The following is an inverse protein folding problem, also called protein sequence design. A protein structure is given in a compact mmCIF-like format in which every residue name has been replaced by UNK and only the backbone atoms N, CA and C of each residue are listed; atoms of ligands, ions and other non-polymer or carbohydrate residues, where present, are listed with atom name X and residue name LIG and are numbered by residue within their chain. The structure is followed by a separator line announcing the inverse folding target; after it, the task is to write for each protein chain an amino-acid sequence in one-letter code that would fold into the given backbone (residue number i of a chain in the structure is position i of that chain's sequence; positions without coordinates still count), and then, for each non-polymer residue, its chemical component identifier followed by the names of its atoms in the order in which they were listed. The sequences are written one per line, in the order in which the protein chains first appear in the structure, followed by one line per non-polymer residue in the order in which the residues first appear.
data_IF_906579287635
#
_entry.id   IF_906579287635
#
_cell.length_a   1.000
_cell.length_b   1.000
_cell.length_c   1.000
_cell.angle_alpha   90.00
_cell.angle_beta   90.00
_cell.angle_gamma   90.00
#
_symmetry.space_group_name_H-M   'P 1'
#
loop_
_entity.id
_entity.type
_entity.pdbx_description
1 polymer ?
#
# COMPACT_ATOMS: atom_id res chain seq x y z
N UNK A 1 7.44 -17.23 -5.43
CA UNK A 1 6.75 -17.20 -4.02
C UNK A 1 5.22 -17.62 -3.80
N UNK A 2 4.58 -18.98 -3.31
CA UNK A 2 3.24 -18.26 -2.95
C UNK A 2 2.88 -17.49 -2.19
N UNK A 3 1.76 -16.44 -2.95
CA UNK A 3 1.13 -15.56 -2.44
C UNK A 3 0.24 -16.04 -1.45
N UNK A 4 0.01 -16.12 -0.36
CA UNK A 4 -0.58 -16.75 0.61
C UNK A 4 -2.00 -15.84 0.82
N UNK A 5 -2.75 -15.81 0.09
CA UNK A 5 -4.19 -15.10 0.48
C UNK A 5 -4.52 -15.33 2.08
N UNK A 6 -4.15 -14.41 2.94
CA UNK A 6 -4.97 -14.31 4.21
C UNK A 6 -6.55 -13.63 3.87
N UNK A 7 -7.38 -14.03 4.30
CA UNK A 7 -8.80 -13.39 4.78
C UNK A 7 -8.52 -12.35 5.16
N UNK A 8 -8.51 -11.20 4.98
CA UNK A 8 -8.43 -9.72 5.63
C UNK A 8 -9.80 -9.56 6.46
N UNK A 9 -9.56 -9.24 7.81
CA UNK A 9 -10.69 -8.94 8.60
C UNK A 9 -10.71 -7.62 9.41
N UNK A 10 -11.71 -7.20 9.50
CA UNK A 10 -11.02 -5.75 11.05
C UNK A 10 -11.41 -6.22 11.98
N UNK A 11 -10.40 -5.60 12.60
CA UNK A 11 -9.81 -6.10 14.37
C UNK A 11 -10.70 -5.54 15.34
N UNK A 12 -11.58 -6.09 15.93
CA UNK A 12 -12.68 -5.46 16.67
C UNK A 12 -11.68 -5.05 18.37
N UNK A 13 -10.61 -5.08 18.15
CA UNK A 13 -10.51 -4.80 19.41
C UNK A 13 -9.57 -3.59 19.27
N UNK A 14 -9.67 -3.27 18.05
CA UNK A 14 -8.52 -2.48 17.64
C UNK A 14 -9.56 -1.47 16.26
N UNK A 15 -10.80 -1.13 16.81
CA UNK A 15 -12.28 -0.52 15.97
C UNK A 15 -12.94 0.50 17.20
N UNK A 16 -13.14 1.74 16.56
CA UNK A 16 -13.90 3.01 17.66
C UNK A 16 -15.21 2.85 17.71
N UNK A 17 -15.13 3.50 18.77
CA UNK A 17 -16.99 3.20 19.62
C UNK A 17 -17.71 3.57 18.44
N UNK A 18 -17.95 4.45 17.69
CA UNK A 18 -18.79 4.78 17.03
C UNK A 18 -18.87 4.13 15.39
N UNK A 19 -17.67 2.63 15.19
CA UNK A 19 -18.02 1.81 14.26
C UNK A 19 -18.56 0.27 14.61
N UNK A 20 -19.06 -0.25 14.01
CA UNK A 20 -19.98 -1.55 13.62
C UNK A 20 -19.29 -2.65 12.75
N UNK A 21 -18.24 -3.71 13.41
CA UNK A 21 -18.41 -4.36 12.40
C UNK A 21 -19.53 -5.22 11.97
N UNK A 22 -19.11 -6.10 10.78
CA UNK A 22 -20.16 -7.33 10.21
C UNK A 22 -19.75 -7.38 9.61
N UNK A 23 -20.62 -9.35 9.62
CA UNK A 23 -20.33 -10.26 8.23
C UNK A 23 -18.70 -11.03 8.39
N UNK A 24 -18.63 -11.59 9.23
CA UNK A 24 -17.34 -12.43 9.41
C UNK A 24 -16.23 -11.24 10.01
N UNK A 25 -16.79 -9.91 10.42
CA UNK A 25 -15.47 -8.72 10.06
C UNK A 25 -15.12 -8.59 9.07
N UNK A 26 -15.33 -8.79 7.98
CA UNK A 26 -15.46 -8.61 6.21
C UNK A 26 -15.82 -6.95 6.08
N UNK A 27 -16.83 -6.48 6.83
CA UNK A 27 -17.76 -5.14 6.75
C UNK A 27 -17.73 -4.29 8.08
N UNK A 28 -17.53 -2.90 7.81
CA UNK A 28 -17.01 -1.83 9.08
C UNK A 28 -18.36 -0.69 7.93
N UNK A 29 -19.39 -0.48 9.69
CA UNK A 29 -20.05 0.53 9.00
C UNK A 29 -20.15 1.53 10.27
N UNK A 30 -20.05 3.37 9.68
CA UNK A 30 -20.41 4.35 11.44
C UNK A 30 -21.69 4.11 11.29
N UNK A 31 -22.10 3.71 12.90
CA UNK A 31 -23.26 3.83 13.65
C UNK A 31 -23.76 4.92 14.20
N UNK A 32 -22.89 6.12 14.56
CA UNK A 32 -23.45 6.69 15.01
C UNK A 32 -23.44 8.61 14.09
N UNK A 33 -24.51 8.12 13.85
CA UNK A 33 -24.98 9.61 12.94
C UNK A 33 -24.81 10.82 13.46
N UNK A 34 -24.60 11.07 14.85
CA UNK A 34 -25.44 12.34 14.91
C UNK A 34 -23.74 13.34 16.33
N UNK A 35 -22.81 11.97 15.65
CA UNK A 35 -21.19 12.76 16.36
C UNK A 35 -20.70 13.21 15.10
N UNK A 36 -19.87 14.33 15.43
CA UNK A 36 -18.72 14.83 14.56
C UNK A 36 -17.77 14.44 14.74
N UNK A 37 -17.08 13.31 14.47
CA UNK A 37 -15.87 13.05 15.00
C UNK A 37 -15.88 11.41 13.75
N UNK A 38 -14.24 11.36 13.51
CA UNK A 38 -13.68 10.19 12.97
C UNK A 38 -13.50 9.38 13.80
N UNK A 39 -14.41 8.01 13.25
CA UNK A 39 -13.63 6.66 13.90
C UNK A 39 -13.07 6.00 13.23
N UNK A 40 -11.82 5.42 13.81
CA UNK A 40 -10.86 4.43 12.66
C UNK A 40 -11.22 3.14 13.55
N UNK A 41 -10.81 2.23 12.54
CA UNK A 41 -10.48 0.87 12.51
C UNK A 41 -9.55 0.08 11.72
N UNK A 42 -8.94 -0.67 12.28
CA UNK A 42 -7.67 -1.35 11.60
C UNK A 42 -8.08 -2.88 11.07
N UNK A 43 -7.55 -3.40 9.69
CA UNK A 43 -7.51 -4.54 9.48
C UNK A 43 -6.93 -5.29 10.42
N UNK A 44 -7.21 -6.19 10.73
CA UNK A 44 -6.26 -7.77 11.63
C UNK A 44 -5.25 -8.20 11.04
N UNK A 45 -4.17 -7.23 11.13
CA UNK A 45 -2.72 -8.31 10.82
C UNK A 45 -1.91 -8.57 11.98
N UNK A 46 -0.70 -9.23 11.43
CA UNK A 46 0.38 -9.32 12.82
C UNK A 46 1.21 -7.87 12.54
N UNK A 47 0.69 -6.57 11.93
CA UNK A 47 1.76 -5.81 11.46
C UNK A 47 2.83 -5.59 10.94
N UNK A 48 3.35 -4.61 10.19
CA UNK A 48 4.22 -5.13 9.26
C UNK A 48 5.60 -3.86 9.54
N UNK A 49 6.57 -4.14 9.32
CA UNK A 49 7.69 -3.24 9.67
C UNK A 49 8.39 -3.56 8.58
N UNK A 50 8.55 -4.06 7.59
CA UNK A 50 9.40 -4.34 6.00
C UNK A 50 8.51 -4.75 5.24
N UNK A 51 9.15 -4.76 3.88
CA UNK A 51 8.74 -5.63 2.64
C UNK A 51 7.63 -4.51 2.50
N UNK A 52 6.79 -5.29 0.72
CA UNK A 52 5.62 -5.34 0.17
C UNK A 52 4.31 -5.20 0.88
N UNK A 53 3.21 -4.76 1.16
CA UNK A 53 2.24 -5.38 1.46
C UNK A 53 1.01 -4.48 0.61
N UNK A 54 -0.14 -5.85 0.01
CA UNK A 54 -0.67 -4.74 -0.41
C UNK A 54 -2.64 -5.24 0.25
N UNK A 55 -3.21 -4.36 -0.08
CA UNK A 55 -4.58 -4.76 0.40
C UNK A 55 -5.56 -4.03 -0.77
N UNK A 56 -6.85 -4.11 -0.26
CA UNK A 56 -7.74 -3.96 -1.10
C UNK A 56 -9.06 -3.67 -0.55
N UNK A 57 -9.81 -2.37 -0.77
CA UNK A 57 -10.78 -2.21 -0.16
C UNK A 57 -12.24 -1.85 -0.62
N UNK A 58 -13.39 -2.16 -0.62
CA UNK A 58 -14.42 -1.88 -1.43
C UNK A 58 -14.97 -1.12 -0.42
N UNK A 59 -15.66 0.36 -1.45
CA UNK A 59 -16.49 1.83 -1.30
C UNK A 59 -18.19 0.66 -1.07
N UNK A 60 -18.66 0.10 -0.36
CA UNK A 60 -20.17 0.00 -0.47
C UNK A 60 -21.01 1.18 -0.84
N UNK A 61 -20.76 2.13 0.43
CA UNK A 61 -21.50 3.28 0.78
C UNK A 61 -20.48 4.58 1.17
N UNK A 62 -20.54 5.70 0.66
CA UNK A 62 -19.51 6.91 0.85
C UNK A 62 -20.29 7.51 1.63
N UNK A 63 -21.57 7.55 1.69
CA UNK A 63 -22.45 8.69 2.22
C UNK A 63 -22.21 9.97 1.07
N UNK A 64 -22.99 11.37 1.87
CA UNK A 64 -23.00 12.55 0.23
C UNK A 64 -21.72 12.75 0.12
N UNK A 65 -21.03 13.00 1.11
CA UNK A 65 -19.74 13.89 0.56
C UNK A 65 -17.95 12.75 0.77
N UNK A 66 -18.13 11.82 1.62
CA UNK A 66 -16.96 10.68 1.46
C UNK A 66 -15.89 10.94 2.26
N UNK A 67 -16.69 11.37 3.34
CA UNK A 67 -15.62 12.30 4.71
C UNK A 67 -15.07 10.80 5.44
N UNK A 68 -14.15 10.13 4.35
CA UNK A 68 -13.39 8.86 5.07
C UNK A 68 -12.14 8.76 4.69
N UNK A 69 -11.24 8.35 5.49
CA UNK A 69 -10.16 7.93 4.95
C UNK A 69 -9.53 6.87 5.64
N UNK A 70 -7.94 6.60 4.15
CA UNK A 70 -7.72 5.28 3.92
C UNK A 70 -5.89 5.17 4.51
N UNK A 71 -5.51 4.71 4.88
CA UNK A 71 -4.33 4.38 5.26
C UNK A 71 -3.69 3.15 6.19
N UNK A 72 -2.45 3.81 6.50
CA UNK A 72 -1.62 3.63 7.66
C UNK A 72 -1.64 3.77 8.89
N UNK A 73 -1.91 3.04 9.88
CA UNK A 73 -1.50 3.18 11.66
C UNK A 73 -0.44 2.88 12.02
N UNK A 74 0.23 3.48 13.32
CA UNK A 74 1.57 2.49 13.47
C UNK A 74 0.80 2.24 15.23
N UNK A 75 1.15 1.22 15.69
CA UNK A 75 1.01 0.38 16.73
C UNK A 75 0.47 1.49 17.93
N UNK A 76 0.89 2.70 17.76
CA UNK A 76 0.60 3.44 18.95
C UNK A 76 -0.81 4.14 18.87
N UNK A 77 -1.32 4.12 17.95
CA UNK A 77 -2.62 4.84 17.24
C UNK A 77 -3.69 4.08 18.33
N UNK A 78 -4.22 5.46 19.23
CA UNK A 78 -5.37 5.11 19.72
C UNK A 78 -6.67 5.39 19.09
N UNK A 79 -7.57 4.06 18.94
CA UNK A 79 -8.86 4.03 18.18
C UNK A 79 -9.96 4.19 19.00
N UNK A 80 -10.01 4.74 20.22
CA UNK A 80 -10.64 5.61 21.25
C UNK A 80 -11.35 6.52 21.04
N UNK A 81 -10.26 7.40 20.68
CA UNK A 81 -10.82 8.61 20.07
C UNK A 81 -11.06 9.50 18.53
N UNK A 82 -11.53 10.58 18.45
CA UNK A 82 -11.81 11.24 17.44
C UNK A 82 -10.28 11.27 16.72
N UNK A 83 -10.19 10.19 15.31
CA UNK A 83 -9.10 10.08 15.43
C UNK A 83 -8.84 9.63 13.61
N UNK A 84 -8.02 9.34 12.20
CA UNK A 84 -7.93 9.06 11.16
C UNK A 84 -6.38 8.99 10.92
N UNK A 85 -6.17 7.76 10.05
CA UNK A 85 -4.98 7.48 9.59
C UNK A 85 -4.54 9.25 8.88
N UNK A 86 -3.26 9.49 9.14
CA UNK A 86 -2.05 10.77 9.06
C UNK A 86 -2.82 12.30 9.87
N UNK A 87 -3.78 11.88 10.66
CA UNK A 87 -4.20 13.13 11.95
C UNK A 87 -2.95 12.99 13.05
N UNK A 88 -2.69 11.80 13.43
CA UNK A 88 -1.69 11.87 14.54
C UNK A 88 -0.56 11.36 13.72
N UNK A 89 1.00 11.59 14.71
CA UNK A 89 2.23 11.18 14.09
C UNK A 89 2.13 9.62 13.93
N UNK A 90 3.31 9.52 12.44
CA UNK A 90 3.07 7.85 12.54
C UNK A 90 1.71 6.94 12.24
N UNK A 91 0.99 7.80 11.63
CA UNK A 91 -0.06 7.67 10.28
C UNK A 91 0.00 8.32 9.06
N UNK A 92 -0.69 7.98 7.97
CA UNK A 92 -0.65 8.35 6.85
C UNK A 92 -2.19 8.20 6.26
N UNK A 93 -2.89 9.36 6.00
CA UNK A 93 -4.30 9.05 5.14
C UNK A 93 -4.23 9.40 4.09
N UNK A 94 -5.34 8.68 2.93
CA UNK A 94 -5.82 9.21 1.63
C UNK A 94 -7.02 9.29 2.15
N UNK A 95 -7.98 10.85 1.90
CA UNK A 95 -9.32 11.46 2.39
C UNK A 95 -9.58 11.55 0.82
N UNK A 96 -10.59 10.76 1.01
CA UNK A 96 -11.36 10.11 -0.02
C UNK A 96 -12.86 11.25 -0.56
N UNK A 97 -12.89 12.65 0.31
CA UNK A 97 -13.94 13.35 0.14
C UNK A 97 -13.45 14.47 -0.93
N UNK A 98 -11.82 14.64 -0.76
CA UNK A 98 -11.60 15.77 -1.82
C UNK A 98 -9.67 15.10 -2.32
N UNK A 99 -9.70 13.79 -2.28
CA UNK A 99 -8.20 13.05 -2.63
C UNK A 99 -7.00 13.85 -1.91
N UNK A 100 -6.92 14.66 -0.61
CA UNK A 100 -6.00 15.10 -0.02
C UNK A 100 -5.11 13.54 0.38
N UNK A 101 -4.00 13.77 0.59
CA UNK A 101 -3.35 12.84 1.71
C UNK A 101 -2.70 13.85 3.16
N UNK A 102 -2.77 12.88 3.86
CA UNK A 102 -2.62 13.36 5.17
C UNK A 102 -1.35 12.90 5.94
N UNK A 103 -0.73 13.73 6.52
CA UNK A 103 0.35 12.88 7.57
C UNK A 103 0.70 13.89 8.83
N UNK A 104 0.95 13.42 9.86
CA UNK A 104 0.61 14.15 10.96
C UNK A 104 -0.19 15.98 11.13
N UNK A 105 -1.45 15.44 10.43
CA UNK A 105 -2.64 16.30 10.66
C UNK A 105 -2.27 17.28 9.62
N UNK A 106 -1.06 17.41 8.62
CA UNK A 106 -0.68 18.13 7.40
C UNK A 106 -1.83 17.54 6.36
N UNK A 107 -2.50 18.23 5.76
CA UNK A 107 -3.32 17.88 4.24
C UNK A 107 -2.85 18.63 3.14
N UNK A 108 -2.67 17.94 2.04
CA UNK A 108 -2.12 18.26 1.02
C UNK A 108 -2.62 17.64 -0.49
N UNK A 109 -2.81 18.38 -1.41
CA UNK A 109 -3.66 17.40 -2.31
C UNK A 109 -3.05 16.30 -2.99
N UNK A 110 -3.54 15.45 -2.98
CA UNK A 110 -2.53 14.20 -3.68
C UNK A 110 -3.05 13.63 -5.13
N UNK A 111 -4.50 13.55 -5.17
CA UNK A 111 -5.20 13.53 -6.51
C UNK A 111 -6.44 14.02 -6.59
N UNK A 112 -7.08 14.79 -7.50
CA UNK A 112 -8.43 14.98 -7.36
C UNK A 112 -9.43 14.12 -7.74
N UNK A 113 -9.03 13.14 -8.40
CA UNK A 113 -9.80 12.71 -9.08
C UNK A 113 -10.67 11.32 -7.56
N UNK A 114 -11.25 11.52 -7.06
CA UNK A 114 -12.04 10.97 -6.01
C UNK A 114 -12.65 8.87 -6.09
N UNK A 115 -12.93 7.98 -5.54
CA UNK A 115 -13.45 7.39 -5.48
C UNK A 115 -14.81 7.16 -5.58
N UNK A 116 -15.59 6.26 -5.74
CA UNK A 116 -17.20 6.38 -6.03
C UNK A 116 -17.90 5.46 -4.95
N UNK A 117 -18.80 5.26 -4.96
CA UNK A 117 -19.80 3.84 -4.30
C UNK A 117 -19.59 2.45 -5.65
N UNK A 118 -19.52 1.59 -5.30
CA UNK A 118 -18.89 0.53 -5.67
C UNK A 118 -17.61 0.54 -6.27
N UNK A 119 -16.71 1.06 -6.18
CA UNK A 119 -15.19 1.18 -6.32
C UNK A 119 -14.32 0.57 -5.28
N UNK A 120 -13.39 -0.14 -6.22
CA UNK A 120 -12.21 -0.90 -5.07
C UNK A 120 -10.85 -0.45 -5.13
N UNK A 121 -10.51 -0.02 -4.18
CA UNK A 121 -9.14 0.50 -3.84
C UNK A 121 -8.06 -0.31 -3.33
N UNK A 122 -7.58 -0.23 -3.74
CA UNK A 122 -5.92 -0.87 -3.43
C UNK A 122 -5.02 -0.01 -3.33
N UNK A 123 -4.45 -0.48 -1.85
CA UNK A 123 -3.44 0.15 -1.65
C UNK A 123 -1.99 -0.74 -1.44
N UNK A 124 -1.02 -0.02 -1.65
CA UNK A 124 0.40 -0.69 -1.92
C UNK A 124 1.55 -0.08 -0.73
N UNK A 125 1.57 -0.60 0.62
CA UNK A 125 2.60 0.07 1.11
C UNK A 125 3.72 -0.62 1.02
N UNK A 126 4.79 0.41 0.73
CA UNK A 126 6.30 -0.45 0.30
C UNK A 126 7.36 0.21 1.31
N UNK A 127 7.47 -0.43 2.89
CA UNK A 127 7.96 -0.09 4.09
C UNK A 127 9.80 -0.22 3.41
N UNK A 128 10.18 -0.92 2.55
CA UNK A 128 11.56 -0.78 1.75
C UNK A 128 11.88 0.44 1.00
N UNK A 129 11.25 0.75 0.26
CA UNK A 129 11.26 2.47 -0.01
C UNK A 129 10.42 3.46 0.39
N UNK A 130 9.78 3.23 1.40
CA UNK A 130 8.72 4.36 2.42
C UNK A 130 8.11 4.64 1.69
N UNK A 131 7.05 3.86 0.65
CA UNK A 131 5.88 5.01 -0.16
C UNK A 131 5.00 4.00 -0.14
N UNK A 132 3.74 4.63 0.06
CA UNK A 132 2.40 4.62 -0.03
C UNK A 132 1.68 5.00 -1.30
N UNK A 133 1.49 3.99 -2.15
CA UNK A 133 0.63 4.07 -3.30
C UNK A 133 -1.02 3.27 -3.23
N UNK A 134 -1.60 4.54 -4.18
CA UNK A 134 -3.07 4.41 -4.34
C UNK A 134 -3.69 3.96 -5.57
N UNK A 135 -4.48 2.93 -5.52
CA UNK A 135 -5.20 2.79 -7.14
C UNK A 135 -6.82 2.90 -7.12
N UNK A 136 -7.33 3.20 -7.78
CA UNK A 136 -8.86 3.10 -7.65
C UNK A 136 -9.04 2.31 -9.07
N UNK A 137 -9.74 1.11 -8.90
CA UNK A 137 -10.05 -0.27 -9.95
C UNK A 137 -8.98 -0.47 -10.74
N UNK A 138 -7.67 -0.37 -10.41
CA UNK A 138 -6.50 -0.79 -10.83
C UNK A 138 -5.76 0.24 -11.87
N UNK A 139 -6.81 1.40 -11.42
CA UNK A 139 -5.88 2.64 -12.12
C UNK A 139 -5.14 3.22 -10.90
N UNK A 140 -3.56 3.78 -11.29
CA UNK A 140 -2.88 4.43 -10.29
C UNK A 140 -3.59 5.98 -9.62
N UNK A 141 -3.93 6.43 -8.58
CA UNK A 141 -3.88 8.04 -8.34
C UNK A 141 -2.83 8.30 -7.73
N UNK A 142 -1.67 7.81 -7.64
CA UNK A 142 -0.15 8.57 -7.12
C UNK A 142 0.40 7.74 -6.17
N UNK A 143 1.70 8.21 -5.60
CA UNK A 143 1.96 7.63 -4.85
C UNK A 143 3.10 8.10 -4.02
N UNK A 144 2.93 8.33 -2.96
CA UNK A 144 2.97 9.00 -1.62
C UNK A 144 4.72 9.04 -1.36
N UNK A 145 5.43 9.06 -2.29
CA UNK A 145 7.23 9.50 -2.11
C UNK A 145 7.52 10.32 -1.51
N UNK A 146 8.70 9.55 -0.54
CA UNK A 146 9.48 11.08 0.47
C UNK A 146 8.60 11.56 1.62
N UNK A 147 7.18 11.44 1.25
CA UNK A 147 6.44 11.62 2.53
C UNK A 147 6.18 10.53 3.87
N UNK A 148 6.96 9.90 3.57
CA UNK A 148 6.88 8.27 4.54
C UNK A 148 8.02 7.97 5.36
N UNK A 149 9.07 9.34 4.58
CA UNK A 149 10.25 9.31 5.67
C UNK A 149 10.58 9.10 6.85
N UNK A 150 9.21 9.43 7.11
CA UNK A 150 9.08 9.40 9.15
C UNK A 150 8.64 8.51 9.69
N UNK A 151 8.17 7.27 8.52
CA UNK A 151 8.32 5.81 9.32
C UNK A 151 9.41 5.10 9.61
N UNK A 152 9.43 4.41 10.61
CA UNK A 152 10.10 3.26 11.73
C UNK A 152 10.30 1.96 11.58
N UNK A 153 11.60 1.65 11.25
CA UNK A 153 11.62 0.20 10.60
C UNK A 153 11.42 -1.00 12.08
N UNK A 154 11.58 -0.03 13.26
CA UNK A 154 11.63 -1.00 14.62
C UNK A 154 9.65 -1.24 14.56
N UNK A 155 8.89 0.09 14.37
CA UNK A 155 7.56 0.35 14.53
C UNK A 155 6.88 -0.70 13.53
N UNK A 156 5.79 -1.15 14.06
CA UNK A 156 4.79 -1.86 13.25
C UNK A 156 3.54 -0.65 12.83
N UNK A 157 3.25 -1.05 11.07
CA UNK A 157 2.32 -0.21 10.74
C UNK A 157 1.04 -1.42 10.61
N UNK A 158 -0.11 -1.15 10.38
CA UNK A 158 -1.38 -1.43 9.89
C UNK A 158 -2.34 -0.78 9.21
N UNK A 159 -3.10 -1.69 8.65
CA UNK A 159 -3.72 -0.94 7.61
C UNK A 159 -5.03 -0.33 8.31
N UNK A 160 -5.83 0.82 8.20
CA UNK A 160 -7.09 1.23 8.60
C UNK A 160 -7.45 2.02 8.10
N UNK A 161 -8.90 2.13 8.44
CA UNK A 161 -10.00 2.95 7.84
C UNK A 161 -10.77 3.65 8.77
N UNK A 162 -11.37 4.96 8.23
CA UNK A 162 -11.99 5.86 9.30
C UNK A 162 -12.95 6.43 8.43
N UNK A 163 -13.95 6.82 9.04
CA UNK A 163 -15.24 7.18 8.90
C UNK A 163 -15.58 8.70 9.63
N UNK A 164 -16.07 9.59 9.22
CA UNK A 164 -16.71 10.73 9.73
C UNK A 164 -18.58 10.85 9.83
N UNK A 165 -18.52 10.72 8.70
CA UNK A 165 -19.96 10.47 8.71
C UNK A 165 -20.62 8.60 8.11
N UNK A 166 -21.94 8.80 7.85
CA UNK A 166 -22.71 7.77 8.05
C UNK A 166 -22.03 7.03 6.61
N UNK A 167 -21.31 6.05 6.53
CA UNK A 167 -20.36 5.11 5.78
C UNK A 167 -20.31 3.72 5.71
N UNK A 168 -20.53 2.91 4.67
CA UNK A 168 -20.58 1.66 4.95
C UNK A 168 -19.65 0.72 3.96
N UNK A 169 -18.49 0.02 4.56
CA UNK A 169 -17.60 -0.54 3.54
C UNK A 169 -17.54 -1.95 3.63
N UNK A 170 -16.93 -2.99 2.87
CA UNK A 170 -16.39 -3.88 2.70
C UNK A 170 -14.96 -4.07 2.69
N UNK A 171 -14.32 -5.12 3.55
CA UNK A 171 -13.29 -5.60 3.11
C UNK A 171 -12.72 -6.67 2.47
N UNK A 172 -12.27 -6.77 1.71
CA UNK A 172 -12.40 -8.33 0.67
C UNK A 172 -11.14 -8.35 -0.16
N UNK A 173 -10.44 -9.31 -0.35
CA UNK A 173 -9.88 -9.32 -1.85
C UNK A 173 -10.73 -10.27 -2.73
N UNK A 174 -10.80 -8.81 -3.73
CA UNK A 174 -11.28 -9.45 -5.50
C UNK A 174 -10.22 -10.22 -6.15
N UNK A 175 -10.62 -11.67 -6.17
CA UNK A 175 -9.42 -12.61 -6.91
C UNK A 175 -8.15 -11.69 -7.67
N UNK A 176 -6.93 -12.22 -7.27
CA UNK A 176 -5.81 -11.99 -8.16
C UNK A 176 -5.30 -11.72 -8.98
N UNK A 177 -6.63 -11.73 -10.13
CA UNK A 177 -6.67 -11.64 -11.26
C UNK A 177 -7.42 -10.32 -12.36
N UNK A 178 -8.48 -10.06 -11.24
CA UNK A 178 -9.21 -8.51 -11.52
C UNK A 178 -9.51 -7.47 -10.90
N UNK A 179 -8.97 -7.58 -9.28
CA UNK A 179 -8.10 -5.92 -8.80
C UNK A 179 -7.10 -5.56 -9.35
N UNK A 180 -6.10 -6.16 -9.75
CA UNK A 180 -4.57 -5.74 -10.32
C UNK A 180 -5.24 -4.85 -11.36
N UNK A 181 -5.52 -3.89 -11.47
CA UNK A 181 -4.68 -2.92 -12.59
C UNK A 181 -3.31 -3.00 -13.23
N UNK A 182 -2.95 -3.51 -14.19
CA UNK A 182 -1.92 -4.04 -14.94
C UNK A 182 -0.31 -3.48 -14.37
N UNK A 183 -0.58 -2.14 -13.61
CA UNK A 183 0.35 -1.33 -12.48
C UNK A 183 0.58 -1.57 -11.17
N UNK A 184 -0.78 -2.26 -10.46
CA UNK A 184 -0.03 -3.05 -9.28
C UNK A 184 -0.02 -3.87 -9.62
N UNK A 185 -0.06 -5.13 -10.21
CA UNK A 185 0.18 -5.82 -10.88
C UNK A 185 1.86 -6.14 -10.93
N UNK A 186 2.29 -5.26 -11.54
CA UNK A 186 3.65 -5.10 -12.14
C UNK A 186 4.57 -4.83 -11.34
N UNK A 187 3.64 -3.81 -9.93
CA UNK A 187 4.52 -3.49 -9.35
C UNK A 187 5.17 -5.09 -7.78
N UNK A 188 3.86 -5.47 -7.73
CA UNK A 188 4.18 -6.49 -6.67
C UNK A 188 4.71 -8.03 -7.06
N UNK A 189 4.25 -8.12 -8.36
CA UNK A 189 5.41 -9.13 -8.85
C UNK A 189 6.37 -8.55 -9.81
N UNK A 190 7.45 -7.42 -8.98
CA UNK A 190 8.26 -6.95 -9.40
C UNK A 190 9.48 -8.23 -9.07
N UNK A 191 9.69 -8.62 -9.76
CA UNK A 191 11.04 -9.59 -9.75
C UNK A 191 12.19 -9.04 -9.27
N UNK A 192 13.20 -9.18 -7.86
CA UNK A 192 13.95 -8.88 -7.78
C UNK A 192 15.23 -8.84 -8.80
N UNK A 193 16.18 -8.86 -8.65
CA UNK A 193 17.42 -8.51 -9.63
C UNK A 193 18.09 -9.72 -9.54
N UNK A 194 18.16 -10.61 -8.38
CA UNK A 194 18.49 -11.90 -7.93
C UNK A 194 17.32 -12.85 -8.73
N UNK A 195 16.25 -13.12 -8.87
CA UNK A 195 14.89 -13.53 -9.80
C UNK A 195 14.93 -13.15 -10.86
N UNK A 196 15.53 -12.14 -11.26
CA UNK A 196 15.46 -12.08 -13.16
C UNK A 196 16.80 -12.21 -13.09
N UNK A 197 17.97 -12.42 -12.75
CA UNK A 197 19.41 -13.29 -12.94
C UNK A 197 18.92 -15.07 -12.96
N UNK A 198 18.43 -15.30 -11.93
CA UNK A 198 18.00 -16.44 -11.96
C UNK A 198 17.05 -17.48 -12.93
N UNK A 199 16.54 -16.51 -13.56
CA UNK A 199 15.22 -17.00 -14.44
C UNK A 199 15.76 -16.59 -16.20
N UNK A 200 16.45 -15.50 -16.27
CA UNK A 200 16.58 -14.97 -17.37
C UNK A 200 18.29 -14.68 -18.14
N UNK A 201 18.61 -15.21 -16.46
CA UNK A 201 20.33 -14.50 -17.09
C UNK A 201 21.26 -15.76 -16.43
N UNK A 202 22.13 -16.06 -17.38
CA UNK A 202 23.51 -16.80 -17.26
C UNK A 202 23.85 -16.88 -15.83
N UNK A 203 24.54 -17.96 -14.76
CA UNK A 203 24.83 -17.66 -13.85
C UNK A 203 25.99 -16.78 -13.67
N UNK A 204 26.80 -16.59 -14.80
CA UNK A 204 28.33 -15.95 -15.20
C UNK A 204 28.13 -14.39 -14.79
N UNK A 205 27.07 -13.85 -14.78
CA UNK A 205 26.60 -12.22 -14.64
C UNK A 205 26.97 -12.66 -12.89
N UNK A 206 26.43 -13.09 -12.22
CA UNK A 206 26.50 -12.82 -10.73
C UNK A 206 28.30 -12.74 -10.16
N UNK A 207 29.38 -13.07 -11.09
CA UNK A 207 30.93 -12.57 -11.05
C UNK A 207 30.87 -11.22 -11.11
N UNK A 208 30.11 -10.37 -12.22
CA UNK A 208 30.64 -9.06 -12.65
C UNK A 208 29.13 -8.35 -12.06
N UNK A 209 27.72 -9.05 -11.31
CA UNK A 209 27.18 -7.71 -10.89
C UNK A 209 27.33 -7.31 -9.04
N UNK A 210 27.03 -6.36 -9.46
CA UNK A 210 26.77 -5.75 -7.75
C UNK A 210 26.01 -6.28 -6.90
N UNK A 211 26.67 -6.93 -5.99
CA UNK A 211 26.44 -7.45 -4.87
C UNK A 211 24.97 -7.09 -4.04
N UNK A 212 25.47 -5.52 -3.95
CA UNK A 212 23.96 -4.80 -3.03
C UNK A 212 23.00 -4.52 -3.71
N UNK A 213 22.68 -5.09 -5.21
CA UNK A 213 22.02 -4.57 -5.92
C UNK A 213 20.71 -5.97 -6.37
N UNK A 214 20.89 -7.31 -5.07
CA UNK A 214 20.49 -8.25 -5.96
C UNK A 214 19.14 -8.28 -5.29
N UNK A 215 18.98 -8.12 -4.13
CA UNK A 215 17.62 -7.80 -3.34
C UNK A 215 16.67 -7.00 -3.89
N UNK A 216 17.51 -6.19 -4.64
CA UNK A 216 16.47 -4.92 -5.36
C UNK A 216 15.84 -4.98 -6.40
N UNK A 217 14.52 -4.48 -6.50
CA UNK A 217 13.53 -4.43 -7.87
C UNK A 217 14.49 -3.88 -8.96
N UNK A 218 14.17 -4.34 -10.11
CA UNK A 218 14.82 -3.39 -11.70
C UNK A 218 14.25 -1.57 -11.36
N UNK A 219 12.95 -1.58 -10.64
CA UNK A 219 12.62 -0.28 -10.63
C UNK A 219 13.76 0.71 -10.11
N UNK A 220 13.59 -0.16 -8.90
CA UNK A 220 14.84 0.34 -7.74
C UNK A 220 15.96 0.46 -8.26
N UNK A 221 16.98 -0.40 -9.17
CA UNK A 221 17.76 -0.54 -9.43
C UNK A 221 17.87 1.11 -10.79
N UNK A 222 17.00 1.36 -11.48
CA UNK A 222 16.85 1.94 -12.48
C UNK A 222 16.44 3.70 -11.97
N UNK A 223 16.11 3.82 -11.02
CA UNK A 223 15.68 5.33 -10.24
C UNK A 223 17.08 5.37 -9.62
N UNK A 224 18.06 4.82 -9.02
CA UNK A 224 19.10 5.13 -8.12
C UNK A 224 20.28 5.12 -9.39
N UNK A 225 20.16 4.10 -10.72
CA UNK A 225 21.34 4.48 -11.86
C UNK A 225 20.65 6.03 -12.30
N UNK A 226 19.79 6.59 -12.69
CA UNK A 226 19.25 8.10 -13.01
C UNK A 226 19.91 9.01 -11.84
N UNK A 227 19.56 8.93 -10.40
CA UNK A 227 20.25 9.70 -9.29
C UNK A 227 21.41 9.47 -9.27
N UNK A 228 22.58 8.82 -10.14
CA UNK A 228 23.90 9.00 -10.32
C UNK A 228 24.59 7.60 -9.68
N UNK A 229 24.45 7.30 -9.16
CA UNK A 229 24.46 5.22 -8.51
C UNK A 229 25.61 5.01 -9.59
N UNK A 230 26.69 4.69 -9.74
CA UNK A 230 28.07 4.40 -9.88
C UNK A 230 27.19 2.87 -10.45
N UNK A 231 27.25 1.76 -9.39
CA UNK A 231 26.72 0.60 -8.90
C UNK A 231 25.44 -0.01 -9.62
N UNK A 232 24.50 1.03 -9.24
CA UNK A 232 23.18 0.69 -9.96
C UNK A 232 23.60 0.75 -11.42
N UNK A 233 23.72 2.04 -12.43
CA UNK A 233 24.15 2.08 -13.33
C UNK A 233 25.03 0.48 -14.33
N UNK A 234 25.97 0.21 -13.27
CA UNK A 234 26.61 -1.21 -13.84
C UNK A 234 25.10 -2.26 -13.25
N UNK A 235 24.86 -2.32 -12.81
CA UNK A 235 23.93 -3.32 -12.70
C UNK A 235 22.74 -3.74 -13.55
N UNK A 236 22.18 -2.17 -13.58
CA UNK A 236 20.78 -1.47 -15.14
C UNK A 236 21.86 -2.04 -16.02
N UNK A 237 23.16 -1.79 -16.39
CA UNK A 237 23.65 -2.16 -17.55
C UNK A 237 24.18 -3.80 -17.56
N UNK A 238 24.06 -5.00 -17.06
CA UNK A 238 24.14 -6.10 -16.61
C UNK A 238 23.16 -6.67 -17.05
N UNK A 239 22.15 -6.01 -16.45
CA UNK A 239 20.59 -6.52 -16.61
C UNK A 239 20.31 -6.32 -17.98
N UNK A 240 20.60 -5.64 -18.81
CA UNK A 240 19.99 -5.34 -20.14
C UNK A 240 21.07 -5.81 -21.21
N UNK A 241 22.42 -6.51 -20.71
CA UNK A 241 23.55 -7.10 -21.84
C UNK A 241 22.91 -8.50 -21.97
N UNK A 242 22.72 -8.58 -23.01
CA UNK A 242 22.58 -9.88 -24.49
C UNK A 242 23.75 -11.24 -24.09
N UNK A 243 24.36 -10.86 -23.99
CA UNK A 243 25.95 -11.34 -23.48
C UNK A 243 25.40 -12.61 -22.09
N UNK A 244 24.61 -12.22 -21.37
CA UNK A 244 24.24 -12.84 -20.04
C UNK A 244 22.81 -13.81 -20.47
N UNK A 245 22.22 -12.95 -21.51
CA UNK A 245 21.24 -13.98 -21.50
C UNK A 245 21.20 -15.29 -21.44
N UNK A 246 20.04 -16.12 -20.83
CA UNK A 246 19.83 -17.53 -21.41
C UNK A 246 19.61 -17.97 -22.43
N UNK A 247 19.73 -18.97 -23.12
CA UNK A 247 19.32 -19.57 -24.62
C UNK A 247 18.03 -20.41 -24.46
N UNK A 248 17.16 -19.79 -23.71
CA UNK A 248 15.75 -20.13 -24.13
C UNK A 248 14.84 -20.08 -25.02
N UNK A 249 14.75 -21.02 -26.05
CA UNK A 249 14.19 -21.32 -26.94
C UNK A 249 12.76 -21.66 -26.21
N UNK A 250 11.95 -21.02 -26.43
CA UNK A 250 10.17 -21.48 -25.86
C UNK A 250 9.83 -21.45 -24.20
#
# INVERSE_FOLDING_TARGET
MCLSSIDLQFDPSNCGPGLSILEDNTHLRRIAPNNRAHYTCRIATPGWSKGKHYWSIRINNRGSDGYMTLGIVNDNFDFSKDNYPGLSPGGYGYYVHNGHAFISGSGATFNSNVPRNGDIIGILLDLDERTLTYFNNGQSLGCASGQLAVLSDVIKYFPAVAFYELGHWRVGWETLAYAFGAVAASILLAKTAEQVIGEKKKGSIRQEFPGEWLGETLENIEKAAKTGDQSARKAKTLLNDKRFDTDTKN
#
